data_IF_848160279428
#
_entry.id   IF_848160279428
#
_cell.length_a   1.000
_cell.length_b   1.000
_cell.length_c   1.000
_cell.angle_alpha   90.00
_cell.angle_beta   90.00
_cell.angle_gamma   90.00
#
_symmetry.space_group_name_H-M   'P 1'
#
loop_
_entity.id
_entity.type
_entity.pdbx_description
1 polymer ?
#
# COMPACT_ATOMS: atom_id res chain seq x y z
N UNK A 1 25.53 17.48 39.49
CA UNK A 1 24.40 18.45 39.23
C UNK A 1 22.91 18.22 38.46
N UNK A 2 21.87 17.82 39.74
CA UNK A 2 20.54 17.62 39.05
C UNK A 2 19.90 16.59 38.56
N UNK A 3 19.78 15.44 39.26
CA UNK A 3 18.08 15.34 39.56
C UNK A 3 16.91 15.09 38.86
N UNK A 4 16.02 14.14 38.75
CA UNK A 4 14.99 13.64 38.81
C UNK A 4 14.46 13.71 37.06
N UNK A 5 13.59 12.42 36.19
CA UNK A 5 12.33 12.08 37.04
C UNK A 5 11.73 10.69 36.00
N UNK A 6 11.44 9.82 37.10
CA UNK A 6 11.28 8.41 36.69
C UNK A 6 9.29 9.33 36.59
N UNK A 7 8.95 8.78 35.07
CA UNK A 7 7.54 8.79 34.70
C UNK A 7 7.52 6.94 34.43
N UNK A 8 7.77 5.85 34.83
CA UNK A 8 7.27 4.67 34.57
C UNK A 8 5.82 5.21 34.77
N UNK A 9 5.20 5.29 33.27
CA UNK A 9 4.41 4.86 32.57
C UNK A 9 4.88 3.36 32.15
N UNK A 10 3.55 2.11 32.43
CA UNK A 10 4.03 0.47 32.10
C UNK A 10 3.81 0.63 30.75
N UNK A 11 4.72 1.34 29.81
CA UNK A 11 4.77 0.75 28.20
C UNK A 11 5.18 -0.55 28.18
N UNK A 12 4.27 -1.50 27.92
CA UNK A 12 5.03 -2.93 27.85
C UNK A 12 5.43 -3.07 26.46
N UNK A 13 6.32 -2.54 26.21
CA UNK A 13 7.31 -2.77 25.00
C UNK A 13 8.41 -3.88 25.14
N UNK A 14 7.36 -4.94 24.62
CA UNK A 14 8.30 -6.36 24.64
C UNK A 14 8.63 -6.03 23.26
N UNK A 15 9.61 -6.73 23.45
CA UNK A 15 11.41 -6.69 22.54
C UNK A 15 10.84 -7.65 21.24
N UNK A 16 10.12 -7.50 20.28
CA UNK A 16 9.26 -8.43 19.22
C UNK A 16 11.32 -7.82 18.49
N UNK A 17 10.85 -9.75 17.82
CA UNK A 17 12.13 -10.18 17.20
C UNK A 17 12.33 -9.35 15.87
N UNK A 18 13.56 -8.93 15.43
CA UNK A 18 13.97 -8.35 14.17
C UNK A 18 13.08 -8.92 12.87
N UNK A 19 12.65 -9.98 12.63
CA UNK A 19 11.72 -10.22 11.33
C UNK A 19 10.66 -9.89 11.85
N UNK A 20 9.78 -9.60 13.45
CA UNK A 20 8.00 -9.21 13.44
C UNK A 20 8.56 -7.91 13.15
N UNK A 21 8.89 -7.25 13.40
CA UNK A 21 9.28 -5.21 13.42
C UNK A 21 9.48 -5.19 11.81
N UNK A 22 10.28 -5.79 10.95
CA UNK A 22 10.23 -6.06 9.96
C UNK A 22 8.98 -6.26 8.97
N UNK A 23 8.41 -7.46 9.26
CA UNK A 23 6.69 -7.22 8.90
C UNK A 23 5.76 -6.51 9.34
N UNK A 24 5.64 -6.17 10.27
CA UNK A 24 4.77 -4.98 11.02
C UNK A 24 5.40 -3.29 10.51
N UNK A 25 6.27 -3.26 10.22
CA UNK A 25 6.59 -1.59 9.11
C UNK A 25 6.18 -2.25 7.82
N UNK A 26 6.36 -3.61 7.06
CA UNK A 26 6.00 -3.41 5.49
C UNK A 26 4.28 -3.69 5.40
N UNK A 27 3.65 -4.03 6.77
CA UNK A 27 2.11 -4.24 6.44
C UNK A 27 1.95 -2.73 6.85
N UNK A 28 2.25 -2.15 7.35
CA UNK A 28 2.27 -0.37 7.86
C UNK A 28 2.40 0.64 6.33
N UNK A 29 3.43 0.21 5.88
CA UNK A 29 3.63 0.70 4.75
C UNK A 29 2.88 0.82 3.64
N UNK A 30 2.51 -0.85 3.31
CA UNK A 30 1.79 -1.07 2.46
C UNK A 30 -0.02 -0.71 2.52
N UNK A 31 -0.27 -0.80 4.07
CA UNK A 31 -1.78 -0.13 4.35
C UNK A 31 -1.53 1.34 3.86
N UNK A 32 -0.81 1.91 4.21
CA UNK A 32 -0.35 3.56 4.08
C UNK A 32 -0.33 3.99 2.20
N UNK A 33 0.25 3.32 1.82
CA UNK A 33 0.37 3.15 0.37
C UNK A 33 -1.27 2.72 0.16
N UNK A 34 -1.48 1.73 0.33
CA UNK A 34 -2.87 1.35 -0.08
C UNK A 34 -4.30 2.64 0.20
N UNK A 35 -4.44 3.24 1.38
CA UNK A 35 -5.12 4.16 2.00
C UNK A 35 -4.85 6.11 1.24
N UNK A 36 -3.52 5.83 0.92
CA UNK A 36 -2.96 7.30 0.40
C UNK A 36 -3.25 7.04 -1.31
N UNK A 37 -2.99 5.66 -2.09
CA UNK A 37 -3.36 5.48 -3.10
C UNK A 37 -4.87 5.84 -3.37
N UNK A 38 -5.98 5.15 -2.43
CA UNK A 38 -7.33 5.76 -2.75
C UNK A 38 -7.76 6.66 -2.54
N UNK A 39 -7.05 7.49 -1.82
CA UNK A 39 -7.64 8.81 -1.37
C UNK A 39 -7.15 9.57 -3.20
N UNK A 40 -6.19 9.49 -3.49
CA UNK A 40 -5.48 10.13 -4.47
C UNK A 40 -7.12 9.83 -5.96
N UNK A 41 -6.95 8.49 -5.99
CA UNK A 41 -8.09 8.36 -6.82
C UNK A 41 -9.40 8.97 -6.70
N UNK A 42 -10.04 8.96 -5.59
CA UNK A 42 -11.61 9.56 -5.21
C UNK A 42 -11.16 11.38 -5.09
N UNK A 43 -10.42 11.99 -4.61
CA UNK A 43 -10.19 13.08 -5.21
C UNK A 43 -9.98 13.63 -6.36
N UNK A 44 -9.26 12.91 -7.76
CA UNK A 44 -8.90 13.09 -8.70
C UNK A 44 -10.42 12.86 -9.58
N UNK A 45 -11.46 11.72 -9.09
CA UNK A 45 -12.80 11.62 -9.22
C UNK A 45 -13.40 12.48 -9.39
N UNK A 46 -13.97 13.19 -7.82
CA UNK A 46 -14.47 14.44 -7.75
C UNK A 46 -14.21 15.34 -8.65
N UNK A 47 -12.67 15.73 -8.58
CA UNK A 47 -12.34 16.82 -9.88
C UNK A 47 -12.62 16.57 -11.22
N UNK A 48 -13.02 15.67 -11.71
CA UNK A 48 -12.96 14.95 -13.15
C UNK A 48 -14.71 14.76 -13.27
N UNK A 49 -15.89 14.90 -12.18
CA UNK A 49 -17.22 15.00 -12.33
C UNK A 49 -17.52 16.57 -11.90
N UNK A 50 -17.01 17.17 -11.41
CA UNK A 50 -17.01 18.52 -11.05
C UNK A 50 -17.41 19.68 -12.62
N UNK A 51 -18.60 19.36 -12.85
CA UNK A 51 -18.87 20.16 -14.06
C UNK A 51 -18.45 21.82 -13.55
N UNK A 52 -18.48 22.13 -12.67
CA UNK A 52 -18.32 23.92 -12.37
C UNK A 52 -16.64 24.23 -12.55
N UNK A 53 -15.26 23.16 -12.54
CA UNK A 53 -14.60 23.08 -12.97
C UNK A 53 -13.94 23.79 -14.32
N UNK A 54 -12.88 24.43 -15.07
CA UNK A 54 -12.13 24.82 -15.35
C UNK A 54 -12.38 22.99 -16.84
N UNK A 55 -12.50 23.29 -18.13
CA UNK A 55 -12.35 21.90 -18.96
C UNK A 55 -11.61 21.16 -18.47
N UNK A 56 -10.63 22.18 -19.04
CA UNK A 56 -9.31 21.52 -18.68
C UNK A 56 -8.61 20.62 -17.61
N UNK A 57 -8.76 21.60 -16.14
CA UNK A 57 -8.77 20.67 -15.28
C UNK A 57 -9.37 19.65 -15.08
N UNK A 58 -11.10 19.25 -15.53
CA UNK A 58 -11.80 17.80 -16.04
C UNK A 58 -10.75 16.87 -16.52
N UNK A 59 -10.45 18.02 -17.89
CA UNK A 59 -9.55 16.79 -18.41
C UNK A 59 -8.97 16.32 -18.19
N UNK A 60 -7.57 16.69 -17.56
CA UNK A 60 -6.28 16.13 -17.03
C UNK A 60 -6.86 15.67 -15.76
N UNK A 61 -7.55 15.82 -15.03
CA UNK A 61 -7.92 14.76 -13.97
C UNK A 61 -8.34 13.16 -14.39
N UNK A 62 -9.09 13.16 -15.61
CA UNK A 62 -9.72 12.04 -16.26
C UNK A 62 -8.29 11.51 -16.77
N UNK A 63 -7.13 12.06 -17.43
CA UNK A 63 -6.12 11.57 -17.57
C UNK A 63 -5.46 10.86 -16.77
N UNK A 64 -5.09 11.86 -15.82
CA UNK A 64 -4.41 11.32 -14.53
C UNK A 64 -5.02 9.75 -13.63
N UNK A 65 -6.26 9.97 -13.78
CA UNK A 65 -7.21 8.68 -13.31
C UNK A 65 -6.84 7.19 -14.14
N UNK A 66 -7.07 7.84 -15.16
CA UNK A 66 -6.58 6.44 -16.21
C UNK A 66 -5.08 5.71 -16.32
N UNK A 67 -3.59 7.20 -16.18
CA UNK A 67 -2.75 6.42 -15.94
C UNK A 67 -2.60 5.74 -14.72
N UNK A 68 -3.07 6.41 -13.50
CA UNK A 68 -3.09 5.26 -11.77
C UNK A 68 -3.42 3.80 -12.44
N UNK A 69 -4.51 3.95 -12.98
CA UNK A 69 -5.47 2.97 -13.18
C UNK A 69 -4.63 1.86 -14.03
N UNK A 70 -3.59 2.47 -14.75
CA UNK A 70 -2.85 1.65 -15.71
C UNK A 70 -1.49 1.09 -15.29
N UNK A 71 -0.98 1.75 -14.28
CA UNK A 71 -0.14 1.58 -13.38
C UNK A 71 -0.39 0.58 -12.31
N UNK A 72 -1.27 0.77 -11.91
CA UNK A 72 -1.94 -0.52 -10.90
C UNK A 72 -2.02 -1.57 -11.45
N UNK A 73 -2.16 -1.47 -12.69
CA UNK A 73 -2.89 -2.93 -13.03
C UNK A 73 -1.53 -3.79 -13.79
N UNK A 74 -0.58 -2.76 -13.92
CA UNK A 74 0.47 -3.38 -14.26
C UNK A 74 1.41 -4.22 -12.89
N UNK A 75 1.46 -3.12 -11.64
CA UNK A 75 1.28 -3.74 -10.25
C UNK A 75 1.20 -5.01 -9.71
N UNK A 76 -0.38 -5.20 -10.21
CA UNK A 76 -1.32 -6.26 -9.45
C UNK A 76 -0.57 -7.41 -10.72
N UNK A 77 -0.76 -7.13 -12.07
CA UNK A 77 -0.13 -8.20 -12.83
C UNK A 77 0.92 -9.21 -12.51
N UNK A 78 2.28 -8.08 -12.05
CA UNK A 78 3.56 -8.39 -11.77
C UNK A 78 3.16 -9.32 -10.47
N UNK A 79 2.68 -9.18 -9.65
CA UNK A 79 2.19 -9.66 -8.28
C UNK A 79 1.42 -10.96 -8.35
N UNK A 80 0.44 -10.75 -9.12
CA UNK A 80 -0.43 -12.19 -9.81
C UNK A 80 0.75 -13.10 -10.35
N UNK A 81 1.54 -12.73 -11.14
CA UNK A 81 2.23 -13.40 -11.91
C UNK A 81 3.58 -14.40 -10.33
N UNK A 82 3.96 -13.53 -9.75
CA UNK A 82 5.01 -14.18 -8.71
C UNK A 82 4.16 -15.04 -7.92
N UNK A 83 2.89 -14.99 -7.21
CA UNK A 83 2.33 -15.69 -6.58
C UNK A 83 1.89 -16.96 -7.60
N UNK A 84 1.24 -16.79 -9.18
CA UNK A 84 1.30 -18.19 -9.56
C UNK A 84 2.52 -19.11 -9.91
N UNK A 85 3.64 -18.00 -9.95
CA UNK A 85 4.79 -18.92 -10.00
C UNK A 85 5.13 -19.60 -9.17
N UNK A 86 4.85 -19.50 -7.66
CA UNK A 86 4.66 -20.71 -6.29
C UNK A 86 3.55 -21.37 -6.49
N UNK A 87 3.01 -21.21 -6.99
CA UNK A 87 1.56 -22.44 -6.69
C UNK A 87 2.06 -23.42 -7.78
N UNK A 88 2.13 -22.83 -9.13
CA UNK A 88 2.88 -24.28 -10.32
C UNK A 88 3.87 -24.92 -9.93
N UNK A 89 5.14 -23.88 -8.75
CA UNK A 89 6.44 -24.27 -8.04
C UNK A 89 5.73 -25.61 -6.96
N UNK A 90 4.58 -25.37 -6.37
CA UNK A 90 4.36 -25.73 -5.48
C UNK A 90 3.80 -27.35 -5.86
N UNK A 91 2.61 -27.15 -7.02
CA UNK A 91 1.94 -28.16 -7.67
C UNK A 91 2.49 -29.40 -8.68
N UNK A 92 3.73 -28.72 -8.89
CA UNK A 92 5.09 -29.61 -9.27
C UNK A 92 5.63 -30.57 -8.52
N UNK A 93 6.29 -29.87 -7.39
CA UNK A 93 6.59 -30.76 -6.17
C UNK A 93 5.82 -31.68 -5.49
N UNK A 94 4.64 -31.81 -5.44
CA UNK A 94 3.52 -32.50 -5.11
C UNK A 94 3.30 -33.55 -6.14
N UNK A 95 3.39 -33.41 -7.36
CA UNK A 95 2.84 -34.29 -8.52
C UNK A 95 4.31 -34.84 -8.76
N UNK A 96 5.40 -34.81 -8.29
CA UNK A 96 6.82 -35.09 -8.45
C UNK A 96 6.86 -36.13 -7.10
N UNK A 97 6.00 -36.71 -5.85
CA UNK A 97 5.77 -37.07 -5.03
C UNK A 97 5.02 -38.24 -4.99
#
# INVERSE_FOLDING_TARGET
>A
MLQYVEDRKDSKLVVKRINDSRCCARVDATMALSEGYSSFQKVLQVIAEDMTQKLQVIHEAKCLLKDLSKKENIIMAGFRAVVLNQINGANERLQMK
#
